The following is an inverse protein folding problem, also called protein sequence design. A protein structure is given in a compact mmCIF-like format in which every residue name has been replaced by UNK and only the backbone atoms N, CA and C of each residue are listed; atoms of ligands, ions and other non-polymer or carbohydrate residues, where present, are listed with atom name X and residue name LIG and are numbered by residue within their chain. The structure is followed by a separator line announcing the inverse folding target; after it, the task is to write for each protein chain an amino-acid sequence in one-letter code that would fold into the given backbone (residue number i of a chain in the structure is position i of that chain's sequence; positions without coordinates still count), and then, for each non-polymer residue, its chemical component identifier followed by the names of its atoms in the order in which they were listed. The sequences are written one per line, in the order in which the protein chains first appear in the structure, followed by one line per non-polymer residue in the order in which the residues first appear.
data_IF_388791639746
#
_entry.id   IF_388791639746
#
_cell.length_a   1.000
_cell.length_b   1.000
_cell.length_c   1.000
_cell.angle_alpha   90.00
_cell.angle_beta   90.00
_cell.angle_gamma   90.00
#
_symmetry.space_group_name_H-M   'P 1'
#
loop_
_entity.id
_entity.type
_entity.pdbx_description
1 polymer ?
#
# COMPACT_ATOMS: atom_id res chain seq x y z
N UNK A 1 -19.24 18.74 -11.59
CA UNK A 1 -19.26 17.31 -10.85
C UNK A 1 -18.10 16.25 -12.81
N UNK A 2 -17.98 16.72 -13.67
CA UNK A 2 -17.45 15.93 -14.98
C UNK A 2 -15.89 16.32 -14.40
N UNK A 3 -15.63 17.95 -14.35
CA UNK A 3 -14.13 18.00 -13.47
C UNK A 3 -13.78 17.64 -12.40
N UNK A 4 -14.28 17.33 -11.29
CA UNK A 4 -13.85 17.13 -9.75
C UNK A 4 -13.53 15.67 -10.21
N UNK A 5 -14.58 14.89 -10.77
CA UNK A 5 -14.06 13.56 -11.11
C UNK A 5 -13.06 13.10 -12.01
N UNK A 6 -12.77 13.51 -12.66
CA UNK A 6 -10.90 13.67 -13.56
C UNK A 6 -10.07 13.72 -12.42
N UNK A 7 -10.21 15.41 -11.61
CA UNK A 7 -9.24 15.54 -10.76
C UNK A 7 -9.09 14.48 -9.50
N UNK A 8 -9.45 14.02 -9.13
CA UNK A 8 -10.16 12.63 -7.88
C UNK A 8 -9.47 11.56 -8.70
N UNK A 9 -10.03 10.88 -9.90
CA UNK A 9 -9.25 9.75 -10.71
C UNK A 9 -7.92 9.91 -10.93
N UNK A 10 -7.32 11.37 -11.38
CA UNK A 10 -5.77 11.41 -11.58
C UNK A 10 -4.70 10.97 -10.34
N UNK A 11 -5.55 11.73 -9.32
CA UNK A 11 -4.32 11.99 -7.73
C UNK A 11 -4.90 10.47 -7.57
N UNK A 12 -5.43 9.64 -7.46
CA UNK A 12 -6.29 8.02 -7.47
C UNK A 12 -5.28 7.61 -8.03
N UNK A 13 -5.07 7.67 -9.57
CA UNK A 13 -4.14 6.70 -10.34
C UNK A 13 -2.50 7.15 -10.04
N UNK A 14 -2.10 8.23 -10.66
CA UNK A 14 -0.87 8.84 -9.96
C UNK A 14 -0.39 8.36 -8.45
N UNK A 15 -1.07 8.89 -7.40
CA UNK A 15 -0.55 8.13 -5.84
C UNK A 15 -0.99 6.35 -6.16
N UNK A 16 -1.28 5.65 -6.19
CA UNK A 16 -1.06 4.33 -6.54
C UNK A 16 -0.08 4.01 -7.30
N UNK A 17 0.20 4.24 -8.67
CA UNK A 17 1.66 4.59 -9.55
C UNK A 17 3.10 4.92 -8.44
N UNK A 18 2.94 6.47 -7.87
CA UNK A 18 3.71 6.53 -7.05
C UNK A 18 4.16 5.15 -5.65
N UNK A 19 3.09 5.27 -4.94
CA UNK A 19 2.92 4.31 -3.95
C UNK A 19 3.47 3.07 -4.45
N UNK A 20 3.50 1.83 -5.49
CA UNK A 20 3.87 0.72 -6.07
C UNK A 20 5.42 1.05 -6.41
N UNK A 21 6.12 2.00 -7.36
CA UNK A 21 7.18 2.00 -7.23
C UNK A 21 7.72 2.27 -5.16
N UNK A 22 7.48 3.22 -4.51
CA UNK A 22 7.98 3.16 -3.41
C UNK A 22 7.77 1.62 -2.94
N UNK A 23 7.15 1.31 -2.63
CA UNK A 23 6.84 -0.48 -2.72
C UNK A 23 8.19 -1.01 -3.06
N UNK A 24 8.13 -0.67 -4.43
CA UNK A 24 9.10 -2.12 -5.22
C UNK A 24 10.87 -1.76 -4.55
N UNK A 25 10.92 -0.21 -4.40
CA UNK A 25 12.32 0.20 -4.17
C UNK A 25 12.31 -0.34 -2.64
N UNK A 26 11.15 -0.67 -1.68
CA UNK A 26 11.80 -1.21 -0.40
C UNK A 26 12.04 -2.42 -0.63
N UNK A 27 11.55 -3.42 -1.45
CA UNK A 27 11.73 -4.69 -1.63
C UNK A 27 12.76 -5.02 -2.32
N UNK A 28 14.14 -3.84 -3.19
CA UNK A 28 14.94 -3.86 -3.66
C UNK A 28 15.92 -3.70 -2.83
N UNK A 29 15.27 -2.56 -1.62
CA UNK A 29 16.14 -2.41 -0.48
C UNK A 29 16.18 -3.51 0.86
N UNK A 30 16.01 -4.87 0.57
CA UNK A 30 15.45 -5.83 1.69
C UNK A 30 16.25 -5.95 2.78
N UNK A 31 17.76 -5.10 2.57
CA UNK A 31 18.85 -5.46 3.41
C UNK A 31 18.39 -5.58 4.86
N UNK A 32 17.53 -4.45 5.49
CA UNK A 32 17.08 -4.04 6.51
C UNK A 32 15.43 -4.59 6.68
N UNK A 33 15.24 -5.80 5.63
CA UNK A 33 13.77 -5.75 5.90
C UNK A 33 12.67 -5.15 5.09
N UNK A 34 11.70 -5.38 4.70
CA UNK A 34 10.44 -4.89 4.12
C UNK A 34 9.23 -4.63 4.88
N UNK A 35 8.10 -4.14 4.19
CA UNK A 35 6.92 -3.69 5.23
C UNK A 35 6.25 -4.61 5.59
N UNK A 36 5.35 -4.74 6.27
CA UNK A 36 4.94 -6.25 7.19
C UNK A 36 4.13 -6.96 5.87
N UNK A 37 3.39 -6.07 4.90
CA UNK A 37 2.82 -7.37 3.82
C UNK A 37 3.52 -7.49 2.99
N UNK A 38 4.72 -7.16 2.77
CA UNK A 38 5.03 -7.18 1.60
C UNK A 38 6.50 -8.36 2.02
N UNK A 39 6.52 -8.75 3.55
CA UNK A 39 7.07 -9.68 4.14
C UNK A 39 6.28 -10.88 4.23
N UNK A 40 4.95 -11.02 3.80
CA UNK A 40 3.92 -12.15 3.51
C UNK A 40 4.14 -12.54 1.81
N UNK A 41 3.74 -11.77 0.66
CA UNK A 41 3.84 -11.49 0.00
C UNK A 41 5.37 -11.98 -0.94
N UNK A 42 6.47 -11.66 -0.63
CA UNK A 42 7.74 -12.12 -0.57
C UNK A 42 8.16 -13.91 -0.24
N UNK A 43 7.16 -14.15 1.53
CA UNK A 43 7.11 -15.28 1.56
C UNK A 43 6.24 -16.50 0.75
N UNK A 44 5.27 -16.00 0.64
CA UNK A 44 4.50 -16.68 -0.72
C UNK A 44 5.17 -16.71 -1.78
N UNK A 45 5.98 -15.78 -2.50
CA UNK A 45 6.69 -15.86 -3.63
C UNK A 45 7.73 -17.06 -3.64
N UNK A 46 8.23 -17.50 -2.14
CA UNK A 46 9.43 -17.97 -2.12
C UNK A 46 9.07 -19.77 -1.86
N UNK A 47 7.86 -19.43 -1.38
CA UNK A 47 7.35 -20.80 -1.38
C UNK A 47 7.06 -21.58 -2.59
N UNK A 48 5.84 -20.43 -3.06
CA UNK A 48 4.33 -21.25 -3.60
C UNK A 48 5.11 -20.50 -5.49
N UNK A 49 6.09 -20.14 -5.49
CA UNK A 49 6.38 -19.31 -7.24
C UNK A 49 5.55 -17.93 -7.55
N UNK A 50 5.37 -17.62 -8.55
CA UNK A 50 4.21 -16.44 -8.79
C UNK A 50 5.03 -15.35 -8.77
N UNK A 51 4.29 -14.21 -8.99
CA UNK A 51 5.40 -13.04 -8.68
C UNK A 51 4.82 -12.36 -6.93
N UNK A 52 5.35 -11.08 -6.79
CA UNK A 52 5.31 -10.52 -5.80
C UNK A 52 3.77 -9.50 -5.89
N UNK A 53 3.64 -9.37 -6.61
CA UNK A 53 2.54 -8.15 -7.20
C UNK A 53 1.31 -9.39 -7.17
N UNK A 54 1.54 -10.48 -7.74
CA UNK A 54 0.09 -11.45 -7.96
C UNK A 54 -0.20 -12.16 -6.35
N UNK A 55 1.03 -12.35 -5.75
CA UNK A 55 0.45 -12.52 -4.24
C UNK A 55 -0.11 -10.62 -3.73
N UNK A 56 0.33 -10.09 -4.09
CA UNK A 56 -0.25 -8.64 -3.59
C UNK A 56 -2.06 -8.98 -3.96
N UNK A 57 -1.67 -9.24 -5.44
CA UNK A 57 -3.38 -9.58 -5.72
C UNK A 57 -4.55 -10.31 -5.04
N UNK A 58 -3.81 -11.49 -5.24
CA UNK A 58 -4.06 -12.99 -4.81
C UNK A 58 -4.76 -12.74 -3.27
N UNK A 59 -4.37 -12.09 -1.85
CA UNK A 59 -4.16 -11.47 -0.85
C UNK A 59 -5.16 -10.37 -1.05
N UNK A 60 -5.25 -9.36 -2.08
CA UNK A 60 -5.71 -8.65 -1.49
C UNK A 60 -7.46 -8.96 -1.96
N UNK A 61 -7.46 -9.69 -3.08
CA UNK A 61 -9.36 -10.58 -3.37
C UNK A 61 -9.67 -11.49 -2.59
N UNK A 62 -8.53 -12.31 -1.77
CA UNK A 62 -9.13 -13.20 -0.07
C UNK A 62 -10.03 -11.86 0.33
N UNK A 63 -9.35 -11.12 0.80
CA UNK A 63 -9.32 -9.66 1.64
C UNK A 63 -10.54 -9.21 1.41
N UNK A 64 -11.00 -8.74 0.04
CA UNK A 64 -11.98 -8.18 -0.34
C UNK A 64 -13.21 -9.16 -0.41
N UNK A 65 -13.08 -10.32 -0.69
CA UNK A 65 -14.16 -11.46 -1.01
C UNK A 65 -14.58 -11.92 0.64
N UNK A 66 -13.75 -11.62 1.89
CA UNK A 66 -13.88 -12.04 3.08
C UNK A 66 -14.66 -10.99 3.78
N UNK A 67 -14.68 -9.86 3.65
CA UNK A 67 -14.98 -8.44 3.83
C UNK A 67 -16.05 -8.26 3.19
N UNK A 68 -16.71 -8.92 1.85
CA UNK A 68 -17.41 -8.50 1.30
C UNK A 68 -18.96 -9.65 1.73
N UNK A 69 -18.11 -10.33 2.26
CA UNK A 69 -19.17 -11.44 2.67
C UNK A 69 -19.78 -11.44 3.82
N UNK A 70 -18.52 -11.05 4.96
CA UNK A 70 -19.12 -10.13 6.40
C UNK A 70 -19.84 -9.02 6.72
N UNK A 71 -19.69 -7.83 5.68
CA UNK A 71 -20.38 -6.84 5.37
C UNK A 71 -21.91 -7.30 4.69
N UNK A 72 -21.86 -8.24 3.83
CA UNK A 72 -23.12 -8.49 2.83
C UNK A 72 -23.19 -7.41 1.48
N UNK A 73 -22.12 -6.70 1.53
CA UNK A 73 -21.86 -5.44 0.56
C UNK A 73 -20.56 -5.40 -0.49
N UNK A 74 -21.04 -5.11 -1.63
CA UNK A 74 -20.01 -5.15 -2.57
C UNK A 74 -18.71 -3.89 -2.48
N UNK A 75 -17.76 -3.78 -2.23
CA UNK A 75 -16.85 -2.91 -2.80
C UNK A 75 -16.86 -1.71 -3.69
N UNK A 76 -16.04 -0.59 -3.05
CA UNK A 76 -15.86 0.36 -4.62
C UNK A 76 -15.42 -0.23 -6.00
N UNK A 77 -15.43 0.38 -6.56
CA UNK A 77 -14.65 0.41 -8.04
C UNK A 77 -13.79 0.70 -7.94
N UNK A 78 -13.11 1.93 -6.98
CA UNK A 78 -11.41 2.14 -6.73
C UNK A 78 -10.92 0.79 -5.88
N UNK A 79 -11.93 -0.05 -5.09
CA UNK A 79 -11.11 -1.16 -3.87
C UNK A 79 -10.80 -1.94 -5.12
N UNK A 80 -11.21 -2.24 -6.18
CA UNK A 80 -10.89 -3.21 -7.00
C UNK A 80 -10.06 -2.74 -7.91
N UNK A 81 -9.51 -1.50 -8.27
CA UNK A 81 -8.84 -0.82 -8.97
C UNK A 81 -7.32 -0.90 -8.27
N UNK A 82 -7.70 -0.06 -6.96
CA UNK A 82 -5.94 -0.63 -5.84
C UNK A 82 -5.67 -1.38 -5.63
N UNK A 83 -6.45 -2.72 -5.89
CA UNK A 83 -6.02 -3.98 -5.73
C UNK A 83 -4.66 -4.57 -7.14
N UNK A 84 -6.01 -4.42 -8.00
CA UNK A 84 -5.03 -4.70 -9.21
C UNK A 84 -4.04 -4.06 -9.75
N UNK A 85 -3.92 -2.91 -9.42
CA UNK A 85 -3.18 -1.72 -10.32
C UNK A 85 -1.54 -2.00 -9.34
N UNK A 86 -1.97 -2.06 -7.63
CA UNK A 86 -0.68 -2.09 -6.87
C UNK A 86 -0.33 -2.99 -7.61
N UNK A 87 -0.69 -4.27 -7.62
CA UNK A 87 0.33 -5.81 -7.58
C UNK A 87 0.66 -5.61 -9.15
N UNK A 88 0.12 -5.27 -10.50
CA UNK A 88 0.42 -4.93 -11.49
C UNK A 88 2.01 -4.07 -11.42
N UNK A 89 1.75 -3.08 -10.63
CA UNK A 89 2.98 -1.89 -10.62
C UNK A 89 3.75 -2.15 -9.90
N UNK A 90 3.46 -3.44 -9.31
CA UNK A 90 4.88 -3.70 -8.12
C UNK A 90 5.50 -4.60 -8.91
N UNK A 91 5.30 -5.50 -10.24
CA UNK A 91 5.45 -6.46 -10.66
C UNK A 91 6.07 -5.59 -12.23
N UNK A 92 5.92 -4.52 -12.68
CA UNK A 92 6.34 -3.53 -13.45
C UNK A 92 7.51 -2.98 -13.45
N UNK A 93 7.43 -2.08 -12.19
CA UNK A 93 8.69 -1.77 -11.35
C UNK A 93 9.30 -2.65 -10.70
N UNK A 94 9.47 -3.82 -10.53
CA UNK A 94 10.31 -4.89 -9.99
C UNK A 94 11.15 -5.32 -11.32
N UNK A 95 10.18 -5.25 -12.44
CA UNK A 95 11.14 -5.55 -13.99
C UNK A 95 12.02 -4.57 -14.26
N UNK A 96 11.70 -2.72 -13.93
CA UNK A 96 12.06 -2.06 -14.65
C UNK A 96 13.64 -1.71 -13.63
N UNK A 97 13.40 -1.93 -12.23
CA UNK A 97 14.14 -1.27 -11.50
C UNK A 97 15.52 -2.89 -11.26
N UNK A 98 16.76 -1.99 -11.06
CA UNK A 98 17.63 -3.19 -11.16
C UNK A 98 18.34 -3.74 -9.98
N UNK A 99 17.85 -4.46 -9.75
CA UNK A 99 18.41 -5.74 -7.96
C UNK A 99 19.82 -5.21 -7.92
N UNK A 100 20.07 -4.98 -6.69
CA UNK A 100 21.18 -5.39 -5.80
C UNK A 100 22.09 -5.37 -4.98
N UNK A 101 23.21 -5.73 -4.88
CA UNK A 101 23.52 -7.11 -3.55
C UNK A 101 24.54 -5.88 -2.31
N UNK A 102 24.71 -4.40 -3.25
CA UNK A 102 25.43 -3.93 -2.37
C UNK A 102 24.24 -3.15 -1.21
N UNK A 103 25.12 -2.69 0.25
CA UNK A 103 24.12 -2.23 1.05
C UNK A 103 23.90 -0.94 1.01
N UNK A 104 24.87 -0.33 0.57
CA UNK A 104 24.18 1.40 0.56
C UNK A 104 23.57 2.04 -0.84
N UNK A 105 23.69 0.75 -1.56
CA UNK A 105 22.48 1.08 -2.44
C UNK A 105 21.15 0.35 -1.94
N UNK A 106 20.67 -0.57 -1.54
CA UNK A 106 19.82 -1.38 -0.94
C UNK A 106 19.35 -0.22 0.28
N UNK A 107 20.33 0.33 1.54
CA UNK A 107 19.74 1.14 1.76
C UNK A 107 18.96 2.47 1.64
N UNK A 108 19.89 2.95 0.61
CA UNK A 108 19.44 4.30 -0.54
C UNK A 108 17.91 4.00 -1.08
N UNK A 109 17.78 2.71 -1.50
CA UNK A 109 16.77 2.34 -2.27
C UNK A 109 15.22 2.10 -1.02
N UNK A 110 15.61 1.62 0.51
CA UNK A 110 14.66 1.35 1.33
C UNK A 110 14.43 2.81 1.97
N UNK A 111 15.51 3.58 1.79
CA UNK A 111 15.16 5.28 2.51
C UNK A 111 14.46 5.98 1.54
N UNK A 112 14.65 5.93 0.38
CA UNK A 112 13.96 6.62 -1.34
C UNK A 112 12.77 6.05 -0.99
N UNK A 113 12.40 4.59 -1.05
CA UNK A 113 11.04 3.82 -1.21
C UNK A 113 10.36 3.92 0.34
N UNK A 114 10.74 4.56 1.29
CA UNK A 114 10.18 4.96 2.78
C UNK A 114 9.25 6.14 2.24
N UNK A 115 9.88 7.05 1.93
CA UNK A 115 9.45 8.32 1.54
C UNK A 115 8.07 8.49 0.44
N UNK A 116 9.07 7.55 -0.66
CA UNK A 116 7.96 7.77 -2.04
C UNK A 116 6.43 7.33 -1.88
N UNK A 117 6.65 5.52 -1.13
CA UNK A 117 5.53 5.12 -0.91
C UNK A 117 4.68 5.79 -0.10
N UNK A 118 5.21 6.66 0.65
CA UNK A 118 4.63 7.07 1.80
C UNK A 118 3.57 8.44 1.32
N UNK A 119 4.60 8.82 0.89
CA UNK A 119 3.78 10.06 -0.09
C UNK A 119 2.78 9.94 -1.64
N UNK A 120 2.94 8.46 -2.25
CA UNK A 120 2.21 7.92 -2.55
C UNK A 120 0.61 7.12 -2.30
N UNK A 121 1.16 6.99 -1.26
CA UNK A 121 -0.52 7.07 0.11
C UNK A 121 -1.34 8.02 0.27
N UNK A 122 -0.43 9.03 0.27
CA UNK A 122 -1.06 9.88 1.28
C UNK A 122 -2.11 10.60 -0.58
N UNK A 123 -0.89 10.85 -0.94
CA UNK A 123 -1.73 11.19 -2.95
C UNK A 123 -3.03 10.14 -3.39
N UNK A 124 -3.47 9.18 -3.15
CA UNK A 124 -3.98 8.29 -3.07
C UNK A 124 -5.28 8.30 -2.39
N UNK A 125 -5.00 8.13 -1.29
CA UNK A 125 -6.08 8.55 -0.10
C UNK A 125 -6.61 9.63 -0.33
N UNK A 126 -6.13 10.92 -0.66
CA UNK A 126 -6.87 12.24 -1.05
C UNK A 126 -7.53 12.10 -1.99
N UNK A 127 -7.56 11.68 -2.82
CA UNK A 127 -8.60 11.24 -4.21
C UNK A 127 -10.11 10.80 -3.73
N UNK A 128 -10.09 10.09 -2.34
CA UNK A 128 -11.80 9.93 -1.46
C UNK A 128 -12.41 8.92 -2.53
N UNK A 129 -11.75 8.31 -3.27
CA UNK A 129 -12.35 7.70 -4.44
C UNK A 129 -12.88 5.99 -3.57
N UNK A 130 -12.00 5.43 -2.63
CA UNK A 130 -12.52 4.62 -1.89
C UNK A 130 -11.14 3.84 -1.09
N UNK A 131 -11.07 3.48 -0.05
CA UNK A 131 -9.99 2.58 0.39
C UNK A 131 -9.81 1.33 -0.24
N UNK A 132 -8.53 0.87 0.13
CA UNK A 132 -8.10 -0.52 -0.13
C UNK A 132 -8.79 -1.01 0.51
N UNK A 133 -8.45 -2.80 0.18
CA UNK A 133 -8.67 -4.05 0.91
C UNK A 133 -8.53 -4.05 2.41
N UNK A 134 -6.88 -3.22 2.48
CA UNK A 134 -6.51 -3.39 4.05
C UNK A 134 -7.17 -2.98 4.93
N UNK A 135 -7.41 -2.02 4.13
CA UNK A 135 -8.30 -0.86 4.99
C UNK A 135 -9.86 -0.66 5.35
N UNK A 136 -10.69 -1.74 4.76
CA UNK A 136 -11.64 -2.45 4.74
C UNK A 136 -11.44 -3.16 6.15
N UNK A 137 -10.74 -4.28 6.62
CA UNK A 137 -10.94 -5.09 7.31
C UNK A 137 -10.23 -4.40 8.92
N UNK A 138 -9.18 -2.76 8.44
CA UNK A 138 -9.27 -2.03 9.66
C UNK A 138 -10.92 -1.25 9.88
N UNK A 139 -11.15 -1.10 9.30
CA UNK A 139 -12.63 -0.19 9.36
C UNK A 139 -13.62 -1.39 10.34
N UNK A 140 -13.77 -2.43 10.12
CA UNK A 140 -14.61 -3.80 10.38
C UNK A 140 -13.91 -3.91 11.91
N UNK A 141 -12.17 -4.10 12.17
CA UNK A 141 -11.90 -4.30 13.42
C UNK A 141 -12.49 -2.99 14.42
N UNK A 142 -12.65 -1.89 13.78
CA UNK A 142 -12.57 -0.33 14.33
C UNK A 142 -14.64 -0.08 14.92
N UNK A 143 -14.99 -0.74 13.68
CA UNK A 143 -16.61 -0.74 13.91
C UNK A 143 -16.89 -1.66 15.28
N UNK A 144 -15.86 -2.88 15.51
CA UNK A 144 -16.28 -3.53 17.13
C UNK A 144 -15.92 -2.85 18.20
N UNK A 145 -15.59 -1.58 18.15
CA UNK A 145 -15.26 -0.57 19.16
C UNK A 145 -13.72 -0.40 20.12
N UNK A 146 -12.33 -1.43 18.74
CA UNK A 146 -11.21 -1.50 19.07
C UNK A 146 -11.51 0.04 18.03
N UNK A 147 -9.91 0.88 18.62
CA UNK A 147 -8.95 1.75 17.95
C UNK A 147 -8.47 1.30 16.63
N UNK A 148 -8.59 2.43 15.53
CA UNK A 148 -8.54 2.09 13.83
C UNK A 148 -7.02 1.60 14.47
N UNK A 149 -5.87 2.10 15.25
CA UNK A 149 -4.45 1.81 15.35
C UNK A 149 -4.27 0.24 15.58
N UNK A 150 -5.41 -0.20 16.90
CA UNK A 150 -5.11 -1.50 17.23
C UNK A 150 -5.73 -2.18 15.85
N UNK A 151 -6.42 -2.18 15.05
CA UNK A 151 -6.98 -3.19 13.97
C UNK A 151 -5.75 -3.16 12.95
N UNK A 152 -5.36 -2.06 12.87
CA UNK A 152 -4.33 -2.04 12.12
C UNK A 152 -3.19 -2.39 12.69
N UNK A 153 -2.59 -2.14 13.67
CA UNK A 153 -1.40 -3.59 14.38
C UNK A 153 -1.59 -4.96 14.03
N UNK A 154 -3.25 -5.39 14.52
CA UNK A 154 -3.34 -7.17 14.83
C UNK A 154 -3.12 -7.52 13.00
N UNK A 155 -3.52 -6.76 12.07
CA UNK A 155 -3.37 -7.06 10.64
C UNK A 155 -1.70 -6.97 10.26
N UNK A 156 -0.66 -6.32 10.77
CA UNK A 156 0.59 -6.57 10.48
C UNK A 156 1.55 -7.33 11.33
N UNK A 157 0.52 -7.63 12.54
CA UNK A 157 1.14 -8.82 12.79
C UNK A 157 0.96 -9.85 12.60
N UNK A 158 -0.29 -10.08 12.06
CA UNK A 158 -0.23 -11.44 11.37
C UNK A 158 0.09 -11.71 10.15
N UNK A 159 0.22 -10.19 9.24
CA UNK A 159 0.96 -10.43 7.96
C UNK A 159 2.74 -11.06 7.85
N UNK A 160 3.16 -9.87 9.02
CA UNK A 160 4.96 -10.51 9.35
C UNK A 160 5.10 -11.93 10.29
N UNK A 161 3.89 -12.10 10.69
CA UNK A 161 4.47 -13.60 11.62
C UNK A 161 3.54 -14.72 10.28
N UNK A 162 3.09 -14.59 9.55
CA UNK A 162 2.46 -15.67 8.52
C UNK A 162 3.69 -15.23 7.36
N UNK A 163 4.34 -14.49 7.03
CA UNK A 163 5.28 -14.03 6.04
C UNK A 163 6.65 -14.45 6.40
N UNK A 164 6.99 -14.31 7.68
CA UNK A 164 8.05 -14.49 8.20
C UNK A 164 8.26 -16.45 8.78
N UNK A 165 7.17 -16.86 9.13
CA UNK A 165 7.37 -18.33 8.39
C UNK A 165 7.36 -19.01 7.00
N UNK A 166 7.19 -18.39 6.43
CA UNK A 166 7.03 -18.80 4.76
C UNK A 166 8.33 -18.04 4.28
N UNK A 167 9.28 -17.92 5.27
CA UNK A 167 10.40 -17.02 4.70
C UNK A 167 10.93 -15.53 4.16
N UNK A 168 9.76 -14.68 3.98
CA UNK A 168 9.90 -13.31 4.00
C UNK A 168 11.33 -12.48 5.21
N UNK A 169 11.57 -11.20 4.08
CA UNK A 169 12.56 -11.01 4.73
C UNK A 169 12.31 -10.40 6.17
N UNK A 170 12.40 -10.22 7.32
CA UNK A 170 11.89 -9.36 8.44
C UNK A 170 13.45 -8.74 8.89
N UNK A 171 13.71 -7.64 9.44
CA UNK A 171 14.48 -7.10 9.80
C UNK A 171 13.74 -5.32 10.66
N UNK A 172 15.05 -4.74 11.07
CA UNK A 172 14.52 -3.50 11.65
C UNK A 172 13.55 -2.35 10.55
N UNK A 173 13.83 -2.49 9.80
CA UNK A 173 13.21 -1.23 8.83
C UNK A 173 11.90 -2.09 8.30
N UNK A 174 11.25 -3.09 8.81
CA UNK A 174 9.94 -3.70 9.29
C UNK A 174 9.21 -2.88 10.28
N UNK A 175 9.89 -2.84 11.05
CA UNK A 175 9.58 -2.21 12.54
C UNK A 175 9.87 -0.48 11.96
N UNK A 176 10.15 -0.09 11.39
CA UNK A 176 10.43 1.30 10.61
C UNK A 176 9.66 1.43 9.83
N UNK A 177 9.62 0.89 8.83
CA UNK A 177 8.01 1.17 7.73
C UNK A 177 6.63 0.76 8.88
N UNK A 178 6.60 -0.44 9.22
CA UNK A 178 5.24 0.20 10.36
C UNK A 178 4.72 1.17 11.45
N UNK A 179 5.72 1.47 11.78
CA UNK A 179 5.65 2.62 12.93
C UNK A 179 5.57 4.19 12.22
N UNK A 180 6.43 4.13 10.98
CA UNK A 180 7.23 5.39 10.44
C UNK A 180 6.17 5.78 9.49
N UNK A 181 5.76 4.81 8.58
CA UNK A 181 4.98 5.46 7.32
C UNK A 181 4.03 6.42 7.41
N UNK A 182 3.08 6.36 8.66
CA UNK A 182 1.81 7.07 9.55
C UNK A 182 2.66 8.53 9.64
N UNK A 183 3.49 8.81 9.66
CA UNK A 183 4.03 10.08 10.14
C UNK A 183 4.39 11.10 9.04
N UNK A 184 4.33 9.90 7.89
CA UNK A 184 4.90 11.08 6.58
C UNK A 184 3.39 10.56 5.33
N UNK A 185 2.49 9.52 5.55
CA UNK A 185 1.24 9.69 5.07
C UNK A 185 0.05 10.91 5.53
N UNK A 186 0.44 11.18 6.70
CA UNK A 186 -0.60 11.94 7.28
C UNK A 186 -0.22 13.23 7.11
N UNK A 187 0.86 14.18 6.99
CA UNK A 187 0.86 15.29 6.46
C UNK A 187 0.94 15.32 4.85
N UNK A 188 1.57 14.08 4.15
CA UNK A 188 1.24 14.00 2.99
C UNK A 188 -0.23 14.22 2.24
N UNK A 189 -0.95 13.44 2.95
CA UNK A 189 -2.90 13.38 2.84
C UNK A 189 -3.19 14.60 2.50
N UNK A 190 -2.96 15.70 3.90
CA UNK A 190 -3.28 16.70 4.25
C UNK A 190 -3.19 17.89 2.95
N UNK A 191 -1.39 18.06 2.75
CA UNK A 191 -1.13 18.65 1.29
C UNK A 191 -1.91 18.64 0.40
N UNK A 192 -2.26 16.83 0.10
CA UNK A 192 -2.67 16.52 -1.82
C UNK A 192 -4.03 16.96 -1.35
N UNK A 193 -4.76 17.15 -0.23
CA UNK A 193 -6.50 17.41 -0.04
C UNK A 193 -6.48 18.50 -0.61
N UNK A 194 -5.58 19.48 0.15
CA UNK A 194 -5.52 21.15 -0.57
C UNK A 194 -5.30 21.70 -1.43
N UNK A 195 -4.38 20.41 -2.09
CA UNK A 195 -4.40 20.81 -3.51
C UNK A 195 -5.76 20.36 -4.47
N UNK A 196 -5.88 19.27 -4.06
CA UNK A 196 -6.95 18.59 -4.66
C UNK A 196 -8.23 19.56 -4.89
N UNK A 197 -8.81 19.78 -3.42
CA UNK A 197 -9.92 20.90 -3.38
C UNK A 197 -9.37 22.45 -4.32
N UNK A 198 -7.97 22.65 -4.20
CA UNK A 198 -7.86 24.19 -5.08
C UNK A 198 -7.94 24.00 -6.16
N UNK A 199 -8.18 22.32 -7.00
CA UNK A 199 -7.72 22.39 -8.38
C UNK A 199 -9.44 21.89 -8.65
N UNK A 200 -10.32 21.55 -7.80
CA UNK A 200 -11.32 21.23 -8.14
C UNK A 200 -12.29 22.55 -8.46
N UNK A 201 -12.14 23.47 -7.14
CA UNK A 201 -12.76 25.27 -6.86
C UNK A 201 -12.16 25.98 -8.44
N UNK A 202 -10.90 25.63 -8.52
CA UNK A 202 -10.92 26.67 -9.64
C UNK A 202 -11.14 25.79 -11.21
N UNK A 203 -11.73 24.55 -11.00
CA UNK A 203 -12.43 23.89 -11.97
C UNK A 203 -14.10 24.06 -12.34
N UNK A 204 -14.47 25.10 -11.28
CA UNK A 204 -15.81 25.29 -11.55
C UNK A 204 -16.21 26.61 -11.52
N UNK A 205 -14.86 27.20 -11.93
CA UNK A 205 -15.00 28.85 -12.07
C UNK A 205 -14.87 28.68 -13.54
#
# INVERSE_FOLDING_TARGET
MRSELKWRWSFYFIGISVMALGITMTIKGKALGTSPWDVLHIGMYKQFGLTIGSWSILVGLFIILATSLYLKAWPKLATWLNMLLIGTFIDFFNWILPSTSKFGLELTYFILGFFVMSIGCGLYISAELGAGPRDTIMMIIASKGYSVRTGRMIMEVGAVTIGFLLGGPVGIGTIILALGTGYVIQPSLLYFKKILNQRIDASLL
#
